data_IF_920020339903
#
_entry.id   IF_920020339903
#
_cell.length_a   1.000
_cell.length_b   1.000
_cell.length_c   1.000
_cell.angle_alpha   90.00
_cell.angle_beta   90.00
_cell.angle_gamma   90.00
#
_symmetry.space_group_name_H-M   'P 1'
#
loop_
_entity.id
_entity.type
_entity.pdbx_description
1 polymer ?
#
# COMPACT_ATOMS: atom_id res chain seq x y z
N UNK A 1 -13.18 -28.08 15.07
CA UNK A 1 -12.11 -27.20 15.11
C UNK A 1 -12.71 -26.18 14.67
N UNK A 2 -13.28 -25.37 15.21
CA UNK A 2 -13.43 -23.12 15.06
C UNK A 2 -12.21 -22.66 14.93
N UNK A 3 -11.86 -22.18 14.56
CA UNK A 3 -10.57 -21.15 14.45
C UNK A 3 -11.27 -19.77 14.19
N UNK A 4 -10.81 -20.23 16.09
CA UNK A 4 -11.28 -18.25 16.36
C UNK A 4 -11.26 -17.08 15.53
N UNK A 5 -12.19 -16.11 14.99
CA UNK A 5 -12.13 -15.20 14.41
C UNK A 5 -11.91 -13.94 15.46
N UNK A 6 -11.34 -14.42 16.74
CA UNK A 6 -10.83 -12.82 17.24
C UNK A 6 -9.63 -12.01 17.40
N UNK A 7 -8.74 -13.34 16.66
CA UNK A 7 -7.16 -12.15 17.07
C UNK A 7 -6.81 -11.42 15.64
N UNK A 8 -7.55 -11.22 15.15
CA UNK A 8 -7.08 -10.08 13.73
C UNK A 8 -6.89 -8.68 13.92
N UNK A 9 -8.09 -8.14 14.70
CA UNK A 9 -8.01 -6.69 15.28
C UNK A 9 -6.75 -5.73 16.31
N UNK A 10 -6.70 -6.75 16.73
CA UNK A 10 -5.61 -5.80 17.75
C UNK A 10 -4.17 -5.70 17.17
N UNK A 11 -3.73 -6.41 16.46
CA UNK A 11 -2.65 -6.07 15.46
C UNK A 11 -3.01 -4.94 14.41
N UNK A 12 -3.94 -4.55 14.34
CA UNK A 12 -3.84 -3.33 13.34
C UNK A 12 -4.18 -2.52 13.71
N UNK A 13 -4.46 -1.82 14.98
CA UNK A 13 -4.99 -0.95 15.81
C UNK A 13 -3.90 0.17 15.62
N UNK A 14 -3.00 -0.74 16.45
CA UNK A 14 -1.34 -0.59 17.40
C UNK A 14 -0.50 -0.16 16.10
N UNK A 15 0.09 -0.26 14.82
CA UNK A 15 0.96 -0.07 13.98
C UNK A 15 0.80 1.21 13.34
N UNK A 16 0.82 2.68 13.80
CA UNK A 16 0.40 4.10 13.74
C UNK A 16 0.91 4.42 12.43
N UNK A 17 0.59 5.51 11.62
CA UNK A 17 0.84 6.55 10.87
C UNK A 17 2.04 6.14 10.21
N UNK A 18 3.29 6.23 10.56
CA UNK A 18 4.35 6.38 10.06
C UNK A 18 4.82 5.50 9.11
N UNK A 19 4.22 4.45 8.94
CA UNK A 19 4.59 3.13 7.55
C UNK A 19 3.69 3.92 6.39
N UNK A 20 2.74 4.55 6.77
CA UNK A 20 1.60 5.53 5.09
C UNK A 20 2.68 6.63 4.70
N UNK A 21 3.35 7.10 5.75
CA UNK A 21 4.13 8.13 4.99
C UNK A 21 5.59 7.92 4.57
N UNK A 22 6.01 6.92 5.36
CA UNK A 22 7.09 6.46 4.42
C UNK A 22 6.60 5.15 2.86
N UNK A 23 5.48 4.66 2.93
CA UNK A 23 5.38 4.39 1.72
C UNK A 23 5.30 5.99 0.68
N UNK A 24 4.72 7.50 1.33
CA UNK A 24 4.74 7.79 0.39
C UNK A 24 5.92 8.77 -0.10
N UNK A 25 7.01 8.47 0.49
CA UNK A 25 8.13 9.02 1.13
C UNK A 25 8.95 8.36 -0.23
N UNK A 26 8.93 6.76 -0.01
CA UNK A 26 9.51 5.66 -0.79
C UNK A 26 8.89 6.27 -2.27
N UNK A 27 7.68 6.05 -2.34
CA UNK A 27 7.14 6.44 -4.04
C UNK A 27 7.36 7.69 -4.70
N UNK A 28 7.70 9.12 -3.17
CA UNK A 28 7.84 10.16 -3.77
C UNK A 28 7.12 10.96 -5.12
N UNK A 29 7.95 10.75 -6.43
CA UNK A 29 7.02 11.21 -7.78
C UNK A 29 7.09 10.47 -8.56
N UNK A 30 7.29 8.88 -8.41
CA UNK A 30 7.41 7.51 -8.99
C UNK A 30 6.35 6.97 -9.08
N UNK A 31 5.99 6.05 -9.94
CA UNK A 31 4.72 5.15 -10.05
C UNK A 31 5.25 3.72 -9.68
N UNK A 32 4.27 3.04 -8.65
CA UNK A 32 4.75 1.85 -8.05
C UNK A 32 3.80 1.36 -8.14
N UNK A 33 3.70 -0.47 -8.03
CA UNK A 33 3.00 -1.44 -7.75
C UNK A 33 3.04 -1.66 -6.41
N UNK A 34 1.90 -2.01 -5.54
CA UNK A 34 1.87 -2.44 -4.29
C UNK A 34 2.89 -3.52 -3.84
N UNK A 35 3.68 -4.13 -5.14
CA UNK A 35 4.39 -5.19 -5.08
C UNK A 35 6.04 -4.44 -4.37
N UNK A 36 6.12 -3.52 -5.71
CA UNK A 36 7.28 -2.88 -5.81
C UNK A 36 7.74 -1.91 -4.57
N UNK A 37 6.70 -1.55 -3.65
CA UNK A 37 6.59 -0.52 -2.55
C UNK A 37 7.25 -1.82 -1.53
N UNK A 38 6.20 -3.03 -1.83
CA UNK A 38 6.82 -4.05 -0.35
C UNK A 38 7.86 -4.27 -0.21
N UNK A 39 8.29 -4.79 -1.50
CA UNK A 39 9.59 -5.31 -1.36
C UNK A 39 10.61 -4.57 -1.42
N UNK A 40 10.66 -2.80 -1.84
CA UNK A 40 11.91 -1.85 -1.85
C UNK A 40 11.50 -1.73 -0.57
N UNK A 41 10.68 -1.66 0.32
CA UNK A 41 10.82 -1.59 1.65
C UNK A 41 11.55 -2.64 2.34
N UNK A 42 11.28 -3.86 2.24
CA UNK A 42 11.65 -5.01 2.72
C UNK A 42 11.04 -6.04 3.31
N UNK A 43 9.34 -5.62 2.74
CA UNK A 43 8.06 -6.46 2.97
C UNK A 43 8.09 -7.71 2.41
N UNK A 44 8.15 -8.92 2.67
CA UNK A 44 8.13 -10.13 2.04
C UNK A 44 6.07 -10.06 2.08
N UNK A 45 5.65 -9.61 2.65
CA UNK A 45 3.85 -9.52 2.35
C UNK A 45 3.00 -8.14 2.41
N UNK A 46 2.62 -8.38 0.43
CA UNK A 46 1.70 -7.11 0.43
C UNK A 46 0.73 -6.72 1.40
N UNK A 47 0.31 -7.55 2.24
CA UNK A 47 -0.90 -7.50 3.75
C UNK A 47 -0.47 -6.56 4.20
N UNK A 48 0.73 -6.03 4.11
CA UNK A 48 1.88 -4.45 4.73
C UNK A 48 0.93 -3.21 4.37
N UNK A 49 0.87 -3.55 3.03
CA UNK A 49 1.24 -1.93 1.94
C UNK A 49 -0.34 -2.21 1.25
N UNK A 50 -1.00 -3.21 1.26
CA UNK A 50 -2.49 -2.93 0.94
C UNK A 50 -3.30 -2.15 1.47
N UNK A 51 -3.76 -2.37 2.82
CA UNK A 51 -4.33 -2.05 3.76
C UNK A 51 -4.30 -0.53 3.62
N UNK A 52 -2.72 0.21 4.09
CA UNK A 52 -2.26 1.62 3.68
C UNK A 52 -2.45 2.13 2.53
N UNK A 53 -2.46 1.59 1.63
CA UNK A 53 -2.49 2.05 0.18
C UNK A 53 -3.79 2.57 0.32
N UNK A 54 -4.95 2.08 0.61
CA UNK A 54 -6.07 2.13 0.45
C UNK A 54 -6.78 3.39 1.14
N UNK A 55 -6.02 3.28 2.12
CA UNK A 55 -6.01 4.19 3.66
C UNK A 55 -5.70 5.68 2.87
N UNK A 56 -4.64 5.67 2.34
CA UNK A 56 -3.86 6.73 1.79
C UNK A 56 -4.85 6.99 0.37
N UNK A 57 -5.02 6.37 -0.48
CA UNK A 57 -6.57 6.90 -1.60
C UNK A 57 -7.62 7.72 -0.55
N UNK A 58 -7.64 7.17 0.35
CA UNK A 58 -8.99 7.71 0.98
C UNK A 58 -9.00 9.34 1.04
N UNK A 59 -7.76 9.37 1.56
CA UNK A 59 -7.10 10.42 2.00
C UNK A 59 -6.89 11.32 1.21
N UNK A 60 -6.93 10.78 -0.22
CA UNK A 60 -6.17 11.71 -1.35
C UNK A 60 -4.73 11.92 -1.30
N UNK A 61 -4.33 11.16 -0.78
CA UNK A 61 -2.57 11.36 -0.77
C UNK A 61 -1.93 10.46 -1.68
N UNK A 62 -2.33 8.97 -2.21
CA UNK A 62 -2.00 8.47 -3.40
C UNK A 62 -3.15 8.75 -4.45
N UNK A 63 -2.67 7.62 -5.60
CA UNK A 63 -3.99 7.71 -6.68
C UNK A 63 -3.70 6.46 -7.70
N UNK A 64 -4.13 5.97 -8.04
CA UNK A 64 -4.50 4.67 -9.37
C UNK A 64 -4.14 5.29 -10.43
N UNK A 65 -2.66 5.32 -11.17
CA UNK A 65 -2.15 5.93 -12.63
C UNK A 65 -2.79 4.52 -13.38
N UNK A 66 -2.68 3.69 -13.09
CA UNK A 66 -3.13 2.57 -13.90
C UNK A 66 -2.92 0.89 -13.69
N UNK A 67 -2.67 0.56 -14.74
CA UNK A 67 -2.58 -1.31 -14.15
C UNK A 67 -0.98 -2.02 -15.06
N UNK A 68 -0.48 -2.37 -14.15
CA UNK A 68 0.99 -3.23 -14.39
C UNK A 68 0.07 -4.38 -14.55
N UNK A 69 0.93 -5.21 -15.67
CA UNK A 69 1.03 -6.57 -15.55
C UNK A 69 1.98 -6.97 -14.56
N UNK A 70 1.47 -8.18 -13.38
CA UNK A 70 2.51 -8.66 -12.47
C UNK A 70 2.79 -10.04 -12.80
N UNK A 71 4.37 -10.25 -13.48
CA UNK A 71 4.43 -11.91 -14.23
C UNK A 71 4.54 -12.59 -12.91
N UNK A 72 4.55 -12.36 -11.80
CA UNK A 72 5.00 -13.39 -11.13
C UNK A 72 3.29 -13.76 -10.91
N UNK A 73 2.40 -12.97 -10.43
CA UNK A 73 0.77 -13.70 -9.75
C UNK A 73 0.00 -13.18 -11.14
N UNK A 74 0.92 -13.60 -12.68
CA UNK A 74 0.12 -13.60 -13.96
C UNK A 74 -0.92 -13.00 -13.64
N UNK A 75 -1.17 -11.63 -13.21
CA UNK A 75 -2.24 -10.85 -13.33
C UNK A 75 -2.00 -9.44 -13.31
N UNK A 76 -2.75 -8.60 -13.25
CA UNK A 76 -2.95 -6.92 -13.37
C UNK A 76 -2.68 -6.33 -12.13
N UNK A 77 -2.16 -6.02 -11.64
CA UNK A 77 -2.33 -5.19 -10.46
C UNK A 77 -2.22 -3.60 -10.27
N UNK A 78 -3.04 -2.72 -9.86
CA UNK A 78 -3.12 -1.15 -9.89
C UNK A 78 -1.33 -1.13 -9.63
N UNK A 79 -1.13 0.30 -10.29
CA UNK A 79 0.14 0.81 -10.03
C UNK A 79 -0.64 2.14 -9.63
N UNK A 80 0.19 2.23 -8.14
CA UNK A 80 -0.09 3.86 -6.96
C UNK A 80 1.12 4.81 -7.60
N UNK A 81 0.85 6.13 -7.55
CA UNK A 81 1.40 7.07 -7.49
C UNK A 81 1.17 8.30 -6.22
N UNK A 82 2.39 8.98 -6.29
CA UNK A 82 1.33 10.48 -5.19
C UNK A 82 0.86 11.04 -5.42
N UNK A 83 -0.22 11.45 -4.88
CA UNK A 83 -1.20 12.41 -5.57
C UNK A 83 -0.20 13.83 -4.80
N UNK A 84 0.07 14.61 -6.52
CA UNK A 84 0.50 15.87 -6.09
C UNK A 84 0.01 16.61 -5.34
N UNK A 85 0.44 17.03 -3.98
CA UNK A 85 0.09 18.14 -3.51
C UNK A 85 0.00 19.04 -4.44
N UNK A 86 -0.99 19.67 -5.12
CA UNK A 86 -1.38 20.82 -5.66
C UNK A 86 -2.00 22.03 -4.22
N UNK A 87 -0.79 22.45 -3.76
CA UNK A 87 -0.88 23.38 -3.19
C UNK A 87 -1.85 24.42 -4.12
N UNK A 88 -2.96 24.75 -3.62
CA UNK A 88 -4.23 25.35 -4.00
C UNK A 88 -4.21 26.73 -3.18
#
# INVERSE_FOLDING_TARGET
>A
MEITKQTRRESYISRPVTRAADILEFMSDKEYTARQIAYGMGFTDLNAVKPRLTELKAAGLVEVTGKAYDETTKRKVAVWKAAERKER
#
